data_IF_905879641998
#
_entry.id   IF_905879641998
#
_cell.length_a   1.000
_cell.length_b   1.000
_cell.length_c   1.000
_cell.angle_alpha   90.00
_cell.angle_beta   90.00
_cell.angle_gamma   90.00
#
_symmetry.space_group_name_H-M   'P 1'
#
loop_
_entity.id
_entity.type
_entity.pdbx_description
1 polymer ?
#
# COMPACT_ATOMS: atom_id res chain seq x y z
N UNK A 1 -19.17 21.15 -26.21
CA UNK A 1 -20.56 20.31 -25.93
C UNK A 1 -20.62 20.16 -24.53
N UNK A 2 -21.85 20.52 -23.65
CA UNK A 2 -22.29 20.11 -22.49
C UNK A 2 -22.20 18.75 -22.57
N UNK A 3 -21.77 18.03 -21.10
CA UNK A 3 -22.32 16.82 -20.68
C UNK A 3 -22.74 17.27 -19.12
N UNK A 4 -24.26 17.87 -19.01
CA UNK A 4 -25.07 17.61 -18.00
C UNK A 4 -24.80 16.56 -17.24
N UNK A 5 -24.54 16.51 -16.08
CA UNK A 5 -24.99 15.41 -15.56
C UNK A 5 -24.64 15.98 -13.54
N UNK A 6 -26.12 15.58 -13.45
CA UNK A 6 -27.24 15.74 -12.46
C UNK A 6 -26.16 15.35 -10.70
N UNK A 7 -26.69 16.61 -10.29
CA UNK A 7 -26.38 16.88 -8.38
C UNK A 7 -27.23 16.03 -8.00
N UNK A 8 -27.00 15.10 -6.86
CA UNK A 8 -28.16 14.85 -6.49
C UNK A 8 -29.28 15.83 -5.40
N UNK A 9 -30.67 15.75 -5.55
CA UNK A 9 -31.70 16.68 -4.98
C UNK A 9 -31.51 16.26 -3.81
N UNK A 10 -31.27 17.16 -3.12
CA UNK A 10 -31.49 18.02 -1.83
C UNK A 10 -32.66 17.94 -1.62
N UNK A 11 -33.74 17.52 -0.28
CA UNK A 11 -35.16 17.72 -0.63
C UNK A 11 -35.49 19.31 0.22
N UNK A 12 -34.38 20.10 0.43
CA UNK A 12 -34.91 21.54 0.50
C UNK A 12 -35.13 22.51 -0.97
N UNK A 13 -34.66 21.73 -2.13
CA UNK A 13 -35.18 21.99 -3.73
C UNK A 13 -36.87 21.66 -3.68
N UNK A 14 -37.48 20.96 -3.21
CA UNK A 14 -39.27 20.52 -3.16
C UNK A 14 -39.85 21.39 -2.99
N UNK A 15 -39.61 22.91 -2.18
CA UNK A 15 -40.94 23.69 -1.90
C UNK A 15 -40.92 24.79 -2.84
N UNK A 16 -39.98 25.01 -3.69
CA UNK A 16 -40.26 25.92 -4.99
C UNK A 16 -41.16 25.53 -5.85
N UNK A 17 -42.40 24.58 -5.87
CA UNK A 17 -43.33 24.15 -6.98
C UNK A 17 -44.47 24.66 -6.70
N UNK A 18 -44.78 25.07 -5.27
CA UNK A 18 -46.15 25.84 -4.76
C UNK A 18 -46.34 27.22 -4.92
N UNK A 19 -46.99 27.96 -5.95
CA UNK A 19 -46.98 29.02 -6.23
C UNK A 19 -47.59 30.06 -4.81
N UNK A 20 -46.65 30.58 -4.17
CA UNK A 20 -47.00 31.66 -3.34
C UNK A 20 -46.31 33.01 -3.80
N UNK A 21 -47.31 34.07 -3.58
CA UNK A 21 -46.57 35.82 -3.82
C UNK A 21 -45.52 35.54 -2.91
N UNK A 22 -44.12 35.60 -3.56
CA UNK A 22 -43.25 35.99 -2.55
C UNK A 22 -42.59 37.12 -2.76
N UNK A 23 -42.91 38.11 -2.15
CA UNK A 23 -42.41 39.68 -2.72
C UNK A 23 -40.89 39.26 -3.23
N UNK A 24 -40.79 40.63 -3.99
CA UNK A 24 -39.62 40.79 -4.77
C UNK A 24 -38.62 41.17 -3.85
N UNK A 25 -38.55 41.44 -2.61
CA UNK A 25 -37.69 41.62 -1.51
C UNK A 25 -37.05 39.99 -1.27
N UNK A 26 -37.88 39.30 -1.14
CA UNK A 26 -36.96 37.80 -1.04
C UNK A 26 -36.59 37.25 -2.12
N UNK A 27 -36.87 37.65 -3.46
CA UNK A 27 -36.19 37.38 -4.41
C UNK A 27 -34.73 38.30 -4.85
N UNK A 28 -34.81 39.32 -4.33
CA UNK A 28 -33.39 40.13 -4.10
C UNK A 28 -32.67 39.89 -3.27
N UNK A 29 -33.03 39.22 -1.82
CA UNK A 29 -32.45 38.66 -1.14
C UNK A 29 -31.71 37.60 -1.45
N UNK A 30 -32.50 36.75 -2.33
CA UNK A 30 -31.59 35.37 -2.68
C UNK A 30 -30.93 35.86 -3.60
N UNK A 31 -30.98 36.79 -4.83
CA UNK A 31 -29.93 36.79 -5.85
C UNK A 31 -29.00 37.45 -4.65
N UNK A 32 -28.98 38.65 -3.54
CA UNK A 32 -27.77 39.61 -2.93
C UNK A 32 -27.05 38.19 -2.13
N UNK A 33 -27.44 36.95 -1.96
CA UNK A 33 -27.30 35.45 -0.75
C UNK A 33 -26.18 34.99 -2.12
N UNK A 34 -26.82 35.05 -3.73
CA UNK A 34 -25.55 34.24 -4.00
C UNK A 34 -24.84 34.65 -5.04
N UNK A 35 -24.31 36.07 -4.60
CA UNK A 35 -22.94 35.84 -5.02
C UNK A 35 -21.74 36.19 -4.03
N UNK A 36 -22.01 35.70 -2.90
CA UNK A 36 -20.69 35.30 -2.31
C UNK A 36 -20.20 33.99 -2.51
N UNK A 37 -18.94 34.29 -3.21
CA UNK A 37 -18.35 33.16 -3.23
C UNK A 37 -17.75 32.20 -1.56
N UNK A 38 -18.14 30.73 -2.24
CA UNK A 38 -17.64 30.12 -0.56
C UNK A 38 -16.38 30.24 -0.65
N UNK A 39 -15.48 30.89 0.37
CA UNK A 39 -14.15 30.34 0.11
C UNK A 39 -13.66 29.66 1.08
N UNK A 40 -13.62 28.29 0.06
CA UNK A 40 -13.00 26.97 0.84
C UNK A 40 -11.66 26.93 0.33
N UNK A 41 -10.92 26.44 1.46
CA UNK A 41 -9.94 25.41 1.37
C UNK A 41 -9.75 24.67 0.23
N UNK A 42 -9.84 24.52 -1.31
CA UNK A 42 -9.21 23.73 -1.87
C UNK A 42 -8.02 22.50 -2.16
N UNK A 43 -6.84 23.12 -1.59
CA UNK A 43 -5.64 22.49 -1.69
C UNK A 43 -5.70 20.83 -1.88
N UNK A 44 -6.28 20.55 -0.91
CA UNK A 44 -6.78 19.15 -0.41
C UNK A 44 -7.55 18.04 -1.22
N UNK A 45 -7.99 18.61 -1.88
CA UNK A 45 -9.75 17.77 -2.20
C UNK A 45 -8.82 16.75 -2.99
N UNK A 46 -7.68 17.08 -3.94
CA UNK A 46 -7.65 16.03 -4.86
C UNK A 46 -6.62 14.44 -3.71
N UNK A 47 -7.26 13.53 -3.31
CA UNK A 47 -6.65 12.49 -2.99
C UNK A 47 -5.74 11.79 -3.52
N UNK A 48 -4.27 11.72 -3.17
CA UNK A 48 -3.68 11.29 -3.85
C UNK A 48 -3.29 9.46 -3.33
N UNK A 49 -4.12 8.81 -4.41
CA UNK A 49 -4.07 6.92 -4.18
C UNK A 49 -3.94 6.51 -5.75
N UNK A 50 -3.43 5.56 -5.60
CA UNK A 50 -3.49 4.52 -7.32
C UNK A 50 -4.91 3.84 -7.07
N UNK A 51 -6.03 3.95 -7.92
CA UNK A 51 -6.92 3.17 -8.67
C UNK A 51 -6.92 2.18 -9.27
N UNK A 52 -5.89 1.93 -10.10
CA UNK A 52 -5.36 0.86 -11.00
C UNK A 52 -3.89 1.10 -10.67
N UNK A 53 -3.39 -0.18 -11.21
CA UNK A 53 -1.28 -0.69 -11.35
C UNK A 53 -1.22 -0.14 -12.59
N UNK A 54 -0.08 0.72 -12.22
CA UNK A 54 0.51 1.63 -13.51
C UNK A 54 1.28 0.16 -14.53
N UNK A 55 1.43 -0.72 -14.06
CA UNK A 55 2.12 -1.68 -14.87
C UNK A 55 0.68 -1.90 -16.44
N UNK A 56 1.23 -2.51 -17.51
CA UNK A 56 0.80 -2.73 -18.53
C UNK A 56 0.47 -4.42 -18.52
N UNK A 57 1.16 -5.41 -17.60
CA UNK A 57 0.96 -6.57 -17.46
C UNK A 57 -0.33 -7.11 -17.87
N UNK A 58 -0.46 -7.81 -18.35
CA UNK A 58 -1.69 -8.72 -18.68
C UNK A 58 -2.22 -9.64 -17.55
N UNK A 59 -1.46 -10.51 -17.03
CA UNK A 59 -1.72 -11.35 -15.86
C UNK A 59 -1.67 -10.27 -14.57
N UNK A 60 -1.81 -9.39 -14.19
CA UNK A 60 -1.62 -8.52 -13.18
C UNK A 60 -3.16 -7.52 -13.58
N UNK A 61 -3.76 -7.47 -14.58
CA UNK A 61 -5.33 -6.46 -14.92
C UNK A 61 -6.03 -7.47 -14.65
N UNK A 62 -5.42 -9.22 -15.14
CA UNK A 62 -6.70 -10.17 -14.41
C UNK A 62 -7.00 -9.60 -13.46
N UNK A 63 -5.90 -10.38 -12.57
CA UNK A 63 -5.95 -10.78 -11.24
C UNK A 63 -6.75 -9.47 -10.89
N UNK A 64 -6.17 -7.97 -11.17
CA UNK A 64 -7.17 -6.63 -10.28
C UNK A 64 -8.58 -6.85 -10.72
N UNK A 65 -9.03 -7.13 -12.04
CA UNK A 65 -10.32 -7.32 -12.68
C UNK A 65 -11.27 -8.23 -11.33
N UNK A 66 -10.42 -9.78 -11.13
CA UNK A 66 -11.23 -10.59 -9.82
C UNK A 66 -11.77 -9.84 -8.53
N UNK A 67 -10.01 -8.74 -8.18
CA UNK A 67 -10.04 -8.57 -6.76
C UNK A 67 -10.97 -7.52 -6.81
N UNK A 68 -11.46 -6.33 -7.87
CA UNK A 68 -11.86 -5.71 -7.84
C UNK A 68 -13.76 -6.19 -8.01
N UNK A 69 -14.00 -6.93 -8.56
CA UNK A 69 -15.76 -8.21 -8.62
C UNK A 69 -15.68 -8.03 -6.98
N UNK A 70 -14.76 -9.09 -6.67
CA UNK A 70 -14.91 -9.39 -5.26
C UNK A 70 -14.86 -8.69 -4.49
N UNK A 71 -13.96 -7.34 -3.78
CA UNK A 71 -13.70 -6.58 -3.34
C UNK A 71 -15.26 -5.29 -3.26
N UNK A 72 -15.93 -5.60 -4.54
CA UNK A 72 -17.56 -4.75 -4.63
C UNK A 72 -18.60 -5.67 -4.43
N UNK A 73 -18.78 -6.72 -4.82
CA UNK A 73 -19.68 -7.61 -3.67
C UNK A 73 -19.55 -8.38 -2.69
N UNK A 74 -18.15 -8.74 -2.21
CA UNK A 74 -17.84 -8.98 -0.80
C UNK A 74 -17.82 -7.94 0.22
N UNK A 75 -18.41 -8.37 1.76
CA UNK A 75 -17.93 -7.37 2.46
C UNK A 75 -16.54 -7.76 3.17
N UNK A 76 -15.94 -8.37 2.42
CA UNK A 76 -14.95 -8.51 2.98
C UNK A 76 -13.55 -7.64 3.10
N UNK A 77 -13.03 -6.76 4.30
CA UNK A 77 -12.27 -6.46 4.47
C UNK A 77 -10.83 -6.46 3.65
N UNK A 78 -10.27 -7.93 3.72
CA UNK A 78 -9.62 -8.77 3.16
C UNK A 78 -9.52 -8.33 1.45
N UNK A 79 -10.43 -8.31 1.23
CA UNK A 79 -10.16 -8.21 -0.64
C UNK A 79 -9.91 -6.83 -0.86
N UNK A 80 -10.26 -5.71 -0.19
CA UNK A 80 -10.11 -4.38 -0.10
C UNK A 80 -8.89 -4.13 -0.35
N UNK A 81 -8.21 -5.03 0.35
CA UNK A 81 -6.43 -4.43 1.51
C UNK A 81 -5.61 -5.24 0.00
N UNK A 82 -5.93 -6.67 -0.59
CA UNK A 82 -5.44 -7.19 -1.93
C UNK A 82 -5.37 -6.51 -3.07
N UNK A 83 -6.53 -5.81 -3.42
CA UNK A 83 -6.78 -5.16 -4.37
C UNK A 83 -5.20 -3.54 -4.06
N UNK A 84 -6.00 -3.15 -3.29
CA UNK A 84 -5.17 -1.95 -2.53
C UNK A 84 -3.66 -2.50 -3.16
N UNK A 85 -3.72 -3.46 -2.65
CA UNK A 85 -1.67 -4.16 -2.72
C UNK A 85 -1.47 -4.18 -4.07
N UNK A 86 -2.44 -5.24 -5.06
CA UNK A 86 -1.90 -5.01 -6.51
C UNK A 86 -1.97 -3.61 -7.07
N UNK A 87 -2.17 -2.49 -6.33
CA UNK A 87 -1.50 -1.25 -7.52
C UNK A 87 -0.92 -1.05 -6.88
N UNK A 88 0.26 -1.56 -5.99
CA UNK A 88 1.43 -0.69 -5.31
C UNK A 88 2.52 -1.04 -6.35
N UNK A 89 3.51 0.35 -6.22
CA UNK A 89 4.51 -0.34 -6.94
C UNK A 89 5.36 -1.04 -6.38
N UNK A 90 6.82 -1.63 -7.03
CA UNK A 90 7.26 -2.89 -6.87
C UNK A 90 8.25 -2.69 -5.70
N UNK A 91 8.80 -0.87 -5.44
CA UNK A 91 9.23 -0.43 -4.19
C UNK A 91 9.04 -0.72 -3.00
N UNK A 92 7.23 -0.68 -3.12
CA UNK A 92 6.21 -0.74 -2.13
C UNK A 92 5.50 -1.99 -1.70
N UNK A 93 5.74 -3.00 -2.55
CA UNK A 93 5.74 -4.44 -2.28
C UNK A 93 7.14 -5.13 -1.75
N UNK A 94 7.75 -5.06 -1.30
CA UNK A 94 8.98 -5.84 -1.07
C UNK A 94 9.41 -7.02 -1.05
N UNK A 95 9.80 -7.63 -1.30
CA UNK A 95 10.01 -9.21 -0.97
C UNK A 95 10.20 -9.96 0.19
N UNK A 96 9.41 -10.89 0.36
CA UNK A 96 9.74 -11.47 2.11
C UNK A 96 10.49 -13.18 1.96
N UNK A 97 11.62 -13.23 2.75
CA UNK A 97 12.19 -14.08 2.66
C UNK A 97 11.31 -15.70 3.35
N UNK A 98 11.93 -16.90 3.08
CA UNK A 98 10.87 -17.46 3.97
C UNK A 98 11.17 -17.62 5.19
N UNK A 99 12.24 -17.30 6.01
CA UNK A 99 12.57 -17.47 6.91
C UNK A 99 11.51 -16.01 8.06
N UNK A 100 11.48 -15.05 7.10
CA UNK A 100 10.43 -14.06 8.16
C UNK A 100 8.81 -14.50 8.29
N UNK A 101 8.59 -15.42 6.99
CA UNK A 101 7.25 -15.89 6.94
C UNK A 101 7.04 -17.14 7.93
N UNK A 102 7.99 -17.71 8.07
CA UNK A 102 8.04 -18.71 9.92
C UNK A 102 7.80 -18.23 10.37
N UNK A 103 8.92 -17.29 10.71
CA UNK A 103 8.86 -16.63 12.09
C UNK A 103 7.67 -15.79 11.97
N UNK A 104 6.79 -15.54 11.08
CA UNK A 104 5.15 -15.16 11.57
C UNK A 104 4.10 -15.97 11.50
N UNK A 105 4.30 -17.10 11.13
CA UNK A 105 3.77 -18.37 11.25
C UNK A 105 3.61 -19.09 12.54
N UNK A 106 4.91 -18.92 13.09
CA UNK A 106 4.95 -19.57 14.63
C UNK A 106 4.72 -18.63 15.40
N UNK A 107 3.46 -17.70 15.46
CA UNK A 107 3.34 -16.45 16.35
C UNK A 107 1.43 -17.62 16.48
N UNK A 108 1.36 -18.14 17.92
CA UNK A 108 0.19 -18.38 18.43
C UNK A 108 -0.90 -17.93 17.77
N UNK A 109 -1.52 -18.44 17.57
CA UNK A 109 -3.47 -18.83 16.61
C UNK A 109 -3.54 -18.51 15.35
N UNK A 110 -2.18 -19.10 14.57
CA UNK A 110 -1.79 -19.20 12.82
C UNK A 110 -1.76 -20.60 12.41
N UNK A 111 -1.73 -21.26 13.35
CA UNK A 111 -1.85 -22.72 12.95
C UNK A 111 -2.19 -23.07 11.69
N UNK A 112 -2.46 -23.72 10.60
CA UNK A 112 -2.93 -24.52 9.87
C UNK A 112 -3.48 -23.11 9.03
N UNK A 113 -3.21 -21.80 8.97
CA UNK A 113 -3.45 -20.41 8.29
C UNK A 113 -2.81 -20.27 6.78
N UNK A 114 -2.89 -19.95 5.59
CA UNK A 114 -2.85 -19.71 4.82
C UNK A 114 -1.80 -18.50 4.64
N UNK A 115 -0.66 -18.11 4.54
CA UNK A 115 0.36 -16.77 4.71
C UNK A 115 0.16 -16.77 2.90
N UNK A 116 -0.50 -15.33 2.94
CA UNK A 116 -1.16 -14.45 1.98
C UNK A 116 0.25 -13.51 1.99
N UNK A 117 0.88 -13.32 0.76
CA UNK A 117 1.88 -12.22 0.23
C UNK A 117 1.53 -11.77 -1.16
N UNK A 118 1.33 -10.04 -1.34
CA UNK A 118 1.05 -9.72 -2.81
C UNK A 118 3.03 -9.29 -2.62
N UNK A 119 3.83 -10.20 -3.33
CA UNK A 119 5.26 -9.48 -3.44
C UNK A 119 5.65 -11.05 -4.26
N UNK A 120 7.28 -10.91 -3.81
CA UNK A 120 7.49 -12.15 -4.42
C UNK A 120 7.89 -12.71 -3.08
N UNK A 121 8.21 -14.26 -3.00
CA UNK A 121 9.03 -15.13 -1.88
C UNK A 121 10.69 -15.37 -2.02
N UNK A 122 11.38 -15.11 -1.43
CA UNK A 122 12.76 -15.33 -1.83
C UNK A 122 13.46 -16.42 -1.11
N UNK A 123 13.75 -17.61 -1.46
CA UNK A 123 14.87 -18.36 -0.56
C UNK A 123 15.59 -18.01 0.16
N UNK A 124 15.98 -18.81 1.65
CA UNK A 124 16.98 -18.04 2.51
C UNK A 124 17.77 -19.18 2.84
N UNK A 125 18.71 -19.83 2.61
CA UNK A 125 19.97 -20.29 2.45
C UNK A 125 20.55 -21.00 4.17
N UNK A 126 20.31 -19.56 5.20
CA UNK A 126 20.62 -19.96 6.32
C UNK A 126 19.69 -20.93 7.10
N UNK A 127 18.13 -21.15 6.72
CA UNK A 127 17.55 -22.35 7.19
C UNK A 127 17.73 -23.14 6.65
N UNK A 128 17.41 -24.21 7.32
CA UNK A 128 17.84 -25.54 7.04
C UNK A 128 16.09 -26.26 6.94
N UNK A 129 15.72 -26.42 7.83
CA UNK A 129 14.16 -27.02 8.47
C UNK A 129 12.78 -26.22 7.77
N UNK A 130 12.34 -26.96 7.19
CA UNK A 130 11.10 -26.04 6.73
C UNK A 130 10.12 -26.88 6.93
N UNK A 131 9.01 -26.11 8.27
CA UNK A 131 7.39 -26.55 8.32
C UNK A 131 6.66 -26.53 7.18
N UNK A 132 5.73 -27.33 7.56
CA UNK A 132 4.61 -27.72 6.06
C UNK A 132 3.68 -26.43 5.86
N UNK A 133 3.83 -25.43 5.01
CA UNK A 133 3.14 -24.37 4.94
C UNK A 133 2.31 -24.26 3.21
N UNK A 134 1.09 -23.59 3.59
CA UNK A 134 0.53 -23.05 2.80
C UNK A 134 0.25 -21.80 2.58
N UNK A 135 1.21 -21.44 1.29
CA UNK A 135 1.97 -19.93 0.82
C UNK A 135 1.20 -19.57 -0.49
N UNK A 136 0.44 -18.25 -0.43
CA UNK A 136 -0.36 -17.73 -1.62
C UNK A 136 1.12 -16.50 -2.21
N UNK A 137 1.36 -16.19 -3.14
CA UNK A 137 2.16 -15.50 -3.69
C UNK A 137 1.83 -15.01 -5.45
N UNK A 138 2.44 -13.71 -5.69
CA UNK A 138 2.43 -13.50 -7.02
C UNK A 138 3.53 -14.28 -7.53
N UNK A 139 5.12 -14.13 -7.11
CA UNK A 139 5.99 -14.69 -7.65
C UNK A 139 7.01 -15.53 -6.56
N UNK A 140 7.43 -16.77 -6.86
CA UNK A 140 7.73 -17.72 -6.27
C UNK A 140 9.61 -17.48 -7.06
N UNK A 141 10.78 -17.36 -6.31
CA UNK A 141 11.97 -18.11 -6.57
C UNK A 141 12.06 -19.24 -6.98
N UNK A 142 12.87 -19.99 -7.46
CA UNK A 142 12.66 -21.59 -8.19
C UNK A 142 13.61 -22.02 -6.68
N UNK A 143 14.15 -21.57 -6.26
CA UNK A 143 14.65 -21.99 -4.74
C UNK A 143 13.86 -22.51 -3.63
N UNK A 144 13.31 -21.20 -3.64
CA UNK A 144 12.14 -21.19 -2.72
C UNK A 144 10.78 -22.48 -2.92
N UNK A 145 10.54 -22.40 -4.26
CA UNK A 145 9.62 -23.14 -5.03
C UNK A 145 9.94 -24.76 -4.64
N UNK A 146 11.16 -24.89 -5.03
CA UNK A 146 11.70 -26.54 -4.62
C UNK A 146 11.50 -26.82 -3.06
N UNK A 147 12.10 -25.87 -2.25
CA UNK A 147 12.15 -26.29 -0.68
C UNK A 147 10.84 -25.98 -0.13
N UNK A 148 9.69 -25.25 -0.81
CA UNK A 148 8.65 -25.48 0.05
C UNK A 148 7.65 -26.65 -0.64
N UNK A 149 8.09 -27.05 -1.33
CA UNK A 149 7.37 -28.29 -2.55
C UNK A 149 8.12 -29.77 -1.24
N UNK A 150 9.39 -29.98 -1.02
CA UNK A 150 10.43 -30.97 -0.94
C UNK A 150 9.56 -30.72 0.55
N UNK A 151 9.41 -29.38 1.29
CA UNK A 151 8.59 -29.90 2.98
C UNK A 151 7.54 -30.49 2.75
N UNK A 152 6.78 -30.61 1.83
CA UNK A 152 5.38 -31.04 1.87
C UNK A 152 4.44 -29.90 1.77
N UNK A 153 4.82 -28.55 1.93
CA UNK A 153 4.15 -27.69 1.41
C UNK A 153 3.59 -26.93 0.21
N UNK A 154 2.45 -25.93 0.63
CA UNK A 154 2.02 -25.45 -0.88
C UNK A 154 1.93 -24.46 -1.50
N UNK A 155 1.87 -24.50 -2.53
CA UNK A 155 2.45 -22.82 -3.66
C UNK A 155 0.95 -22.96 -4.33
N UNK A 156 0.15 -21.47 -4.01
CA UNK A 156 -0.46 -21.14 -4.31
C UNK A 156 -0.96 -20.03 -5.37
N UNK A 157 -1.64 -19.42 -5.99
CA UNK A 157 -1.39 -17.96 -6.82
C UNK A 157 -2.98 -17.95 -6.61
N UNK A 158 -3.10 -16.51 -6.62
CA UNK A 158 -3.60 -15.37 -5.89
C UNK A 158 -5.92 -15.86 -7.24
N UNK A 159 -5.88 -16.58 -7.95
CA UNK A 159 -6.68 -16.68 -8.67
C UNK A 159 -7.28 -18.38 -7.76
N UNK A 160 -5.98 -19.26 -7.89
CA UNK A 160 -6.30 -20.38 -7.16
C UNK A 160 -6.98 -20.03 -5.08
N UNK A 161 -6.05 -18.89 -4.53
CA UNK A 161 -6.47 -18.39 -3.64
C UNK A 161 -8.03 -17.69 -3.62
N UNK A 162 -8.44 -17.11 -4.33
CA UNK A 162 -10.01 -16.65 -4.63
C UNK A 162 -11.03 -17.80 -4.70
N UNK A 163 -10.57 -18.99 -5.23
CA UNK A 163 -11.31 -20.22 -5.47
C UNK A 163 -11.77 -21.06 -4.07
N UNK A 164 -10.32 -21.30 -3.40
CA UNK A 164 -10.27 -21.42 -2.22
C UNK A 164 -11.10 -20.94 -1.19
N UNK A 165 -10.54 -19.69 -0.60
CA UNK A 165 -11.61 -18.68 0.27
C UNK A 165 -11.67 -17.16 -0.23
N UNK A 166 -12.83 -17.07 -0.83
CA UNK A 166 -13.15 -15.98 -1.22
C UNK A 166 -13.39 -14.75 -0.89
N UNK A 167 -13.54 -14.90 0.50
CA UNK A 167 -14.11 -14.14 1.54
C UNK A 167 -12.11 -14.00 2.04
N UNK A 168 -11.66 -14.38 1.99
CA UNK A 168 -10.30 -14.78 3.04
C UNK A 168 -10.17 -15.63 4.32
N UNK A 169 -10.74 -16.14 4.74
CA UNK A 169 -11.37 -16.90 5.89
C UNK A 169 -9.43 -17.57 6.01
N UNK A 170 -9.44 -17.90 7.01
CA UNK A 170 -7.95 -18.40 7.00
C UNK A 170 -6.64 -18.54 7.17
N UNK A 171 -7.01 -16.91 6.34
CA UNK A 171 -5.62 -16.56 6.00
C UNK A 171 -4.57 -15.47 6.48
N UNK A 172 -3.40 -15.09 6.68
CA UNK A 172 -2.36 -14.25 7.39
C UNK A 172 -1.97 -13.57 5.95
N UNK A 173 -2.14 -12.49 6.09
CA UNK A 173 -1.87 -11.40 4.93
C UNK A 173 -0.56 -10.42 5.65
N UNK A 174 0.81 -11.28 4.63
CA UNK A 174 2.14 -10.19 5.01
C UNK A 174 2.42 -9.40 4.41
N UNK A 175 3.67 -8.68 4.79
CA UNK A 175 4.32 -8.09 4.01
C UNK A 175 6.18 -8.29 4.71
N UNK A 176 6.67 -7.80 3.53
CA UNK A 176 7.89 -7.46 4.01
C UNK A 176 8.44 -6.29 4.34
N UNK A 177 9.54 -6.23 5.03
CA UNK A 177 10.35 -5.17 5.45
C UNK A 177 10.37 -3.97 4.33
N UNK A 178 9.39 -2.80 4.63
CA UNK A 178 9.54 -1.29 3.24
C UNK A 178 10.60 -0.67 3.47
N UNK A 179 11.42 -0.49 4.63
CA UNK A 179 12.31 0.59 5.08
C UNK A 179 13.75 -0.29 4.96
N UNK A 180 13.75 -1.11 4.62
CA UNK A 180 15.32 -2.48 4.89
C UNK A 180 16.22 -1.70 3.34
N UNK A 181 15.50 -0.81 2.21
CA UNK A 181 16.50 -0.60 1.32
C UNK A 181 17.52 0.78 2.17
N UNK A 182 18.38 0.88 1.44
CA UNK A 182 19.87 1.74 1.46
C UNK A 182 18.93 3.03 1.13
N UNK A 183 18.57 3.32 0.21
CA UNK A 183 17.60 4.14 0.27
C UNK A 183 17.18 5.42 1.57
N UNK A 184 16.49 4.12 2.32
CA UNK A 184 16.08 4.72 3.58
C UNK A 184 17.43 4.79 4.50
N UNK A 185 18.55 4.73 4.38
CA UNK A 185 19.71 5.11 5.55
C UNK A 185 19.48 6.23 5.20
N UNK A 186 19.71 6.86 4.04
CA UNK A 186 20.10 8.56 3.62
C UNK A 186 18.80 9.24 3.89
N UNK A 187 17.79 8.83 4.46
CA UNK A 187 16.53 9.88 4.72
C UNK A 187 16.30 10.01 6.27
N UNK A 188 16.33 11.13 6.61
CA UNK A 188 15.88 11.50 7.63
C UNK A 188 16.71 12.87 8.38
N UNK A 189 16.97 13.59 9.28
CA UNK A 189 18.12 14.70 9.61
C UNK A 189 19.07 14.73 8.81
N UNK A 190 19.95 15.90 8.27
CA UNK A 190 20.90 16.34 7.50
C UNK A 190 21.89 15.07 8.47
N UNK A 191 22.93 14.59 7.48
CA UNK A 191 24.13 13.98 7.95
C UNK A 191 24.51 14.73 8.49
N UNK A 192 24.92 15.60 9.76
CA UNK A 192 26.08 16.45 10.50
C UNK A 192 24.81 17.36 11.35
N UNK A 193 23.93 16.84 11.46
CA UNK A 193 23.28 17.39 12.89
C UNK A 193 23.14 16.68 14.15
N UNK A 194 23.18 17.51 15.07
CA UNK A 194 23.21 16.67 16.66
C UNK A 194 22.99 15.34 16.37
N UNK A 195 23.07 14.53 16.73
CA UNK A 195 22.40 13.01 17.28
C UNK A 195 21.90 12.58 15.83
N UNK A 196 22.42 12.68 14.44
CA UNK A 196 21.33 11.85 13.46
C UNK A 196 22.56 10.69 13.02
N UNK A 197 22.41 9.95 12.64
CA UNK A 197 22.69 8.63 12.27
C UNK A 197 22.47 8.24 10.77
N UNK A 198 22.15 9.65 10.09
CA UNK A 198 21.78 9.71 8.44
C UNK A 198 22.70 9.10 7.85
N UNK A 199 22.95 7.92 7.08
CA UNK A 199 24.10 7.75 5.76
C UNK A 199 24.44 9.02 5.02
N UNK A 200 25.98 9.39 4.97
CA UNK A 200 26.30 10.58 3.93
C UNK A 200 26.30 10.08 2.55
N UNK A 201 25.95 10.57 1.53
CA UNK A 201 25.87 10.01 -0.13
C UNK A 201 27.63 10.56 -0.37
N UNK A 202 28.50 9.47 -0.42
CA UNK A 202 29.87 9.41 -0.42
C UNK A 202 30.08 8.90 -1.77
N UNK A 203 30.97 8.80 -2.66
CA UNK A 203 31.64 8.48 -3.62
C UNK A 203 31.97 6.66 -3.25
N UNK A 204 33.05 7.19 -2.71
CA UNK A 204 33.84 5.72 -1.93
C UNK A 204 34.00 5.60 -0.55
N UNK A 205 33.95 4.81 0.36
CA UNK A 205 33.95 4.63 1.58
C UNK A 205 35.54 4.09 2.02
N UNK A 206 35.96 5.09 2.67
CA UNK A 206 37.83 5.25 3.19
C UNK A 206 37.90 5.88 4.39
N UNK A 207 39.17 5.67 4.65
CA UNK A 207 39.72 6.60 5.84
C UNK A 207 39.96 8.13 5.19
N UNK A 208 40.12 8.67 3.88
CA UNK A 208 40.09 9.63 3.75
C UNK A 208 38.73 10.72 3.10
N UNK A 209 37.88 9.89 3.33
CA UNK A 209 36.34 10.35 2.59
C UNK A 209 35.39 10.45 3.70
N UNK A 210 35.52 11.81 3.74
CA UNK A 210 33.83 12.36 5.13
C UNK A 210 34.13 11.66 6.59
N UNK A 211 35.42 11.54 6.76
CA UNK A 211 35.99 11.42 8.48
C UNK A 211 36.25 12.24 9.51
N UNK A 212 36.98 13.53 8.67
CA UNK A 212 37.92 14.25 9.35
C UNK A 212 36.74 15.02 9.94
N UNK A 213 36.84 16.52 9.89
CA UNK A 213 36.07 17.91 10.44
C UNK A 213 34.49 16.97 10.83
N UNK A 214 33.74 17.45 11.79
CA UNK A 214 32.64 16.74 12.28
C UNK A 214 31.78 15.51 12.54
N UNK A 215 33.42 14.44 12.53
CA UNK A 215 33.19 13.21 12.76
C UNK A 215 33.85 13.05 14.19
N UNK A 216 35.28 14.00 14.05
CA UNK A 216 35.93 13.43 15.38
C UNK A 216 36.58 15.06 16.52
N UNK A 217 36.27 14.67 17.63
CA UNK A 217 36.67 15.71 18.47
C UNK A 217 37.85 16.27 17.98
N UNK A 218 38.97 15.73 17.20
CA UNK A 218 40.21 15.79 17.30
C UNK A 218 40.33 17.05 15.91
N UNK A 219 39.43 16.98 15.48
CA UNK A 219 39.46 18.00 13.79
C UNK A 219 38.41 18.69 14.27
N UNK A 220 38.39 20.16 14.75
CA UNK A 220 37.63 20.98 15.25
C UNK A 220 36.18 20.54 15.89
N UNK A 221 35.18 19.58 15.80
CA UNK A 221 33.96 19.50 16.34
C UNK A 221 33.57 17.76 15.90
N UNK A 222 32.59 17.92 16.83
CA UNK A 222 31.94 16.30 16.68
C UNK A 222 30.49 16.58 17.23
N UNK A 223 29.63 16.53 15.80
CA UNK A 223 28.11 16.39 16.13
C UNK A 223 27.45 14.82 16.53
#
# INVERSE_FOLDING_TARGET
MCMLMFVPSNPFNQSLHRGDEISGAIKLIFLLFCFQGIDIRHNKDRKVHRKEPKSQDIYLRLLVKLYRFLARRSNAPFNKVVLRRLFMSRTNRPPIAISRLIRKMKLAGRENKTAVVVGTITDDVRIQTLPKLKICALRFTDGARRRILKAGGQVMTFDQLALASPKGHGTVLLSGPRKSREVYRHFGKAPGTPHSHTKPYIRSKGRKFERARGRRPSCGYKN
#
